data_IF_151830247680
#
_entry.id   IF_151830247680
#
_cell.length_a   1.000
_cell.length_b   1.000
_cell.length_c   1.000
_cell.angle_alpha   90.00
_cell.angle_beta   90.00
_cell.angle_gamma   90.00
#
_symmetry.space_group_name_H-M   'P 1'
#
loop_
_entity.id
_entity.type
_entity.pdbx_description
1 polymer ?
#
# COMPACT_ATOMS: atom_id res chain seq x y z
N UNK A 1 -9.50 -1.84 -7.44
CA UNK A 1 -8.27 -1.59 -7.76
C UNK A 1 -7.89 -0.14 -6.56
N UNK A 2 -7.65 -0.65 -5.58
CA UNK A 2 -7.15 0.55 -4.64
C UNK A 2 -6.01 0.84 -4.57
N UNK A 3 -5.81 2.59 -4.37
CA UNK A 3 -4.68 3.42 -4.85
C UNK A 3 -3.73 4.00 -3.72
N UNK A 4 -3.11 3.73 -2.63
CA UNK A 4 -2.18 4.22 -1.73
C UNK A 4 -1.48 5.03 -2.75
N UNK A 5 -1.13 6.55 -2.01
CA UNK A 5 0.28 7.22 -2.34
C UNK A 5 0.75 7.37 -1.11
N UNK A 6 1.73 6.60 -1.02
CA UNK A 6 3.00 6.39 -0.31
C UNK A 6 4.21 7.08 -0.81
N UNK A 7 5.08 7.81 0.44
CA UNK A 7 6.08 8.19 0.31
C UNK A 7 7.30 6.82 -0.21
N UNK A 8 8.27 7.44 -0.77
CA UNK A 8 9.13 6.32 -1.61
C UNK A 8 10.17 5.59 -0.49
N UNK A 9 9.87 6.86 0.73
CA UNK A 9 10.91 6.08 2.46
C UNK A 9 10.46 5.01 2.84
N UNK A 10 8.78 4.77 3.07
CA UNK A 10 7.99 3.87 3.36
C UNK A 10 7.62 2.85 2.06
N UNK A 11 8.58 3.22 1.19
CA UNK A 11 8.05 1.67 0.27
C UNK A 11 9.81 1.25 -0.47
N UNK A 12 10.50 1.80 0.20
CA UNK A 12 12.25 1.15 0.18
C UNK A 12 11.90 -0.23 0.44
N UNK A 13 11.23 -0.78 1.11
CA UNK A 13 11.67 -2.49 1.22
C UNK A 13 10.72 -3.19 0.20
N UNK A 14 10.74 -4.06 0.49
CA UNK A 14 9.94 -5.14 -0.13
C UNK A 14 8.03 -5.53 0.56
N UNK A 15 8.17 -4.97 1.86
CA UNK A 15 6.61 -4.63 2.40
C UNK A 15 6.68 -2.60 2.77
N UNK A 16 5.67 -2.46 2.30
CA UNK A 16 4.84 -0.77 2.38
C UNK A 16 4.27 -1.24 3.83
N UNK A 17 4.23 0.37 4.71
CA UNK A 17 3.48 0.38 5.45
C UNK A 17 2.17 1.34 5.49
N UNK A 18 0.90 1.23 5.16
CA UNK A 18 -0.04 2.20 5.56
C UNK A 18 -0.06 3.05 7.24
N UNK A 19 0.19 3.94 7.35
CA UNK A 19 0.42 5.01 8.49
C UNK A 19 -1.31 5.53 8.71
N UNK A 20 -1.49 5.31 10.29
CA UNK A 20 -2.78 5.91 10.89
C UNK A 20 -3.89 6.41 9.88
N UNK A 21 -3.71 7.24 9.61
CA UNK A 21 -5.04 8.29 8.23
C UNK A 21 -5.40 7.07 7.51
N UNK A 22 -4.50 6.49 6.34
CA UNK A 22 -4.36 5.77 5.23
C UNK A 22 -5.01 4.38 6.02
N UNK A 23 -5.14 3.68 7.16
CA UNK A 23 -5.24 2.44 7.85
C UNK A 23 -7.08 2.51 7.82
N UNK A 24 -7.43 3.77 8.50
CA UNK A 24 -9.18 3.83 8.68
C UNK A 24 -9.33 4.27 7.35
N UNK A 25 -9.02 4.94 6.27
CA UNK A 25 -9.03 4.71 5.34
C UNK A 25 -9.62 3.51 4.61
N UNK A 26 -8.61 2.86 4.29
CA UNK A 26 -8.41 1.39 4.06
C UNK A 26 -9.61 0.16 4.68
N UNK A 27 -9.80 0.30 5.83
CA UNK A 27 -10.24 -0.69 6.68
C UNK A 27 -12.02 -0.32 6.68
N UNK A 28 -12.36 1.27 7.23
CA UNK A 28 -13.68 1.73 7.31
C UNK A 28 -14.29 2.11 5.78
N UNK A 29 -13.88 2.94 4.69
CA UNK A 29 -14.29 3.14 3.45
C UNK A 29 -13.89 1.70 2.31
N UNK A 30 -12.93 1.21 2.24
CA UNK A 30 -12.40 0.46 1.30
C UNK A 30 -12.95 -1.15 1.76
N UNK A 31 -12.77 -1.23 3.15
CA UNK A 31 -13.22 -2.59 3.60
C UNK A 31 -11.83 -3.58 3.10
N UNK A 32 -10.64 -3.47 2.88
CA UNK A 32 -9.69 -4.49 2.32
C UNK A 32 -9.66 -5.30 3.16
N UNK A 33 -9.18 -6.96 3.36
CA UNK A 33 -8.86 -7.59 3.94
C UNK A 33 -7.88 -8.43 3.64
N UNK A 34 -6.76 -8.93 4.16
CA UNK A 34 -5.52 -9.21 3.64
C UNK A 34 -5.93 -10.35 2.25
N UNK A 35 -5.08 -10.32 2.31
CA UNK A 35 -5.09 -11.15 0.24
C UNK A 35 -5.30 -9.83 -1.10
N UNK A 36 -5.98 -8.74 -0.49
CA UNK A 36 -6.57 -7.91 -1.66
C UNK A 36 -5.41 -7.31 -2.28
N UNK A 37 -5.46 -7.28 -3.52
CA UNK A 37 -4.56 -6.20 -4.75
C UNK A 37 -4.61 -5.01 -3.84
N UNK A 38 -3.66 -4.40 -3.72
CA UNK A 38 -3.46 -2.58 -4.08
C UNK A 38 -2.43 -2.05 -4.96
N UNK A 39 -2.50 -0.90 -5.27
CA UNK A 39 -1.47 -0.72 -5.75
C UNK A 39 -0.66 0.93 -4.97
N UNK A 40 0.50 1.29 -4.65
CA UNK A 40 1.10 2.09 -4.22
C UNK A 40 1.45 3.11 -4.93
N UNK A 41 1.55 4.57 -5.27
CA UNK A 41 1.85 5.33 -5.75
C UNK A 41 3.38 6.20 -5.10
N UNK A 42 4.69 5.81 -5.70
CA UNK A 42 5.80 6.55 -4.63
C UNK A 42 5.74 7.95 -4.51
N UNK A 43 4.76 8.78 -5.58
CA UNK A 43 4.72 10.49 -5.82
C UNK A 43 6.37 10.47 -6.62
N UNK A 44 7.05 9.29 -7.11
CA UNK A 44 7.94 10.01 -8.22
C UNK A 44 7.51 9.59 -9.89
N UNK A 45 6.54 8.88 -9.96
CA UNK A 45 5.99 8.63 -11.02
C UNK A 45 6.12 6.77 -11.05
N UNK A 46 6.57 6.02 -9.92
CA UNK A 46 6.35 4.94 -10.11
C UNK A 46 4.96 4.11 -9.24
N UNK A 47 4.77 3.31 -9.83
CA UNK A 47 3.40 2.59 -9.53
C UNK A 47 4.17 1.42 -9.04
N UNK A 48 3.98 0.91 -8.00
CA UNK A 48 4.17 -0.66 -7.14
C UNK A 48 2.93 -0.98 -6.95
N UNK A 49 2.88 -2.89 -7.10
CA UNK A 49 1.82 -3.30 -7.06
C UNK A 49 2.14 -4.26 -5.58
N UNK A 50 1.24 -4.31 -4.96
CA UNK A 50 1.25 -5.27 -4.25
C UNK A 50 0.15 -5.72 -3.47
N UNK A 51 -0.26 -6.70 -2.12
CA UNK A 51 -0.49 -7.20 -1.77
C UNK A 51 -0.94 -6.79 -0.40
N UNK A 52 -2.37 -6.85 0.15
CA UNK A 52 -2.62 -6.69 2.07
C UNK A 52 -2.15 -8.08 2.37
N UNK A 53 -1.24 -8.20 3.71
CA UNK A 53 -0.46 -9.21 4.21
C UNK A 53 -1.59 -9.36 5.52
N UNK A 54 -0.84 -8.12 6.30
CA UNK A 54 -2.21 -7.81 7.66
C UNK A 54 -2.61 -6.51 7.55
N UNK A 55 -3.38 -6.68 8.44
CA UNK A 55 -4.49 -5.75 8.65
C UNK A 55 -4.88 -5.54 9.97
N UNK A 56 -4.12 -4.40 10.95
CA UNK A 56 -4.35 -3.94 11.83
C UNK A 56 -5.16 -2.41 12.02
N UNK A 57 -5.88 -2.52 13.48
CA UNK A 57 -6.54 -1.27 13.97
C UNK A 57 -5.88 0.08 13.52
N UNK A 58 -4.23 0.20 13.30
CA UNK A 58 -2.90 1.43 13.30
C UNK A 58 -1.87 1.03 11.95
N UNK A 59 -2.33 -0.33 11.49
CA UNK A 59 -1.37 -0.37 10.74
C UNK A 59 -1.66 -1.30 9.49
N UNK A 60 -1.65 -1.03 8.23
CA UNK A 60 -1.71 -2.20 7.02
C UNK A 60 -0.44 -2.45 6.52
N UNK A 61 0.04 -3.57 6.55
CA UNK A 61 1.42 -4.02 5.90
C UNK A 61 0.73 -4.67 4.25
N UNK A 62 1.49 -3.86 3.62
CA UNK A 62 1.27 -4.55 2.21
C UNK A 62 2.58 -5.15 1.57
N UNK A 63 2.75 -6.03 0.99
CA UNK A 63 3.70 -6.81 0.25
C UNK A 63 3.75 -6.53 -0.75
N UNK A 64 5.17 -5.70 -1.68
CA UNK A 64 4.94 -5.26 -2.31
C UNK A 64 5.15 -6.77 -3.57
N UNK A 65 4.59 -7.09 -4.63
CA UNK A 65 4.59 -8.07 -5.64
C UNK A 65 5.71 -8.17 -7.08
N UNK A 66 5.43 -6.45 -7.65
CA UNK A 66 5.55 -5.80 -8.55
C UNK A 66 5.93 -4.44 -8.49
N UNK A 67 7.15 -3.72 -9.13
CA UNK A 67 7.49 -2.79 -9.56
C UNK A 67 7.65 -1.88 -10.67
N UNK A 68 6.72 -1.25 -10.98
CA UNK A 68 6.75 0.10 -12.22
C UNK A 68 7.29 0.86 -12.14
N UNK A 69 8.68 1.26 -12.60
CA UNK A 69 9.44 2.61 -12.07
C UNK A 69 9.02 2.60 -14.29
N UNK A 70 8.17 3.71 -14.30
CA UNK A 70 8.17 4.65 -15.65
C UNK A 70 9.47 5.28 -15.38
N UNK A 71 10.28 5.05 -16.69
CA UNK A 71 11.19 6.04 -17.23
C UNK A 71 11.13 6.62 -18.38
#
# INVERSE_FOLDING_TARGET
MHRFFLPPEACAQEFCRLSEPDVRHAQQVLRLKPGDSVQIIDGQGGVLEGRTEDIQRQSVTVQVTHRRVQR
#
